data_IF_031026660424
#
_entry.id   IF_031026660424
#
_cell.length_a   1.000
_cell.length_b   1.000
_cell.length_c   1.000
_cell.angle_alpha   90.00
_cell.angle_beta   90.00
_cell.angle_gamma   90.00
#
_symmetry.space_group_name_H-M   'P 1'
#
loop_
_entity.id
_entity.type
_entity.pdbx_description
1 polymer ?
#
# COMPACT_ATOMS: atom_id res chain seq x y z
N UNK A 1 2.31 -14.09 8.45
CA UNK A 1 1.25 -12.57 9.23
C UNK A 1 1.01 -12.48 7.64
N UNK A 2 -0.15 -12.32 7.44
CA UNK A 2 -0.91 -11.32 6.58
C UNK A 2 -0.02 -10.10 5.36
N UNK A 3 -0.03 -10.47 4.56
CA UNK A 3 0.90 -9.18 3.71
C UNK A 3 0.28 -7.99 4.45
N UNK A 4 -1.26 -8.03 4.43
CA UNK A 4 -2.16 -6.76 4.59
C UNK A 4 -1.23 -6.31 6.23
N UNK A 5 -0.82 -7.02 7.05
CA UNK A 5 -0.61 -6.80 8.33
C UNK A 5 0.98 -6.81 8.50
N UNK A 6 1.59 -7.29 7.64
CA UNK A 6 3.11 -6.40 7.58
C UNK A 6 2.87 -4.79 7.35
N UNK A 7 2.45 -4.50 5.93
CA UNK A 7 2.03 -3.54 5.30
C UNK A 7 1.49 -2.39 6.47
N UNK A 8 0.58 -2.69 7.11
CA UNK A 8 0.76 -2.06 8.27
C UNK A 8 1.28 -1.74 9.68
N UNK A 9 2.03 -2.78 9.82
CA UNK A 9 2.77 -2.30 11.02
C UNK A 9 4.26 -1.35 10.42
N UNK A 10 4.46 -1.87 9.35
CA UNK A 10 5.74 -0.36 8.52
C UNK A 10 4.97 0.70 8.66
N UNK A 11 3.70 0.90 8.32
CA UNK A 11 3.04 2.15 8.57
C UNK A 11 2.82 2.84 10.07
N UNK A 12 2.76 2.05 10.52
CA UNK A 12 3.04 2.83 12.32
C UNK A 12 4.65 3.13 12.73
N UNK A 13 5.49 1.88 12.17
CA UNK A 13 7.22 1.62 12.63
C UNK A 13 7.50 3.26 11.67
N UNK A 14 6.84 3.62 10.47
CA UNK A 14 7.53 4.99 9.48
C UNK A 14 6.82 6.40 10.73
N UNK A 15 5.73 6.19 11.35
CA UNK A 15 5.20 7.08 11.73
C UNK A 15 6.02 7.20 13.17
N UNK A 16 6.40 6.24 13.95
CA UNK A 16 7.14 6.19 15.21
C UNK A 16 8.45 7.06 14.46
N UNK A 17 9.00 6.14 14.15
CA UNK A 17 10.27 6.81 13.33
C UNK A 17 10.66 7.88 12.76
N UNK A 18 9.49 8.34 11.84
CA UNK A 18 9.58 9.90 11.40
C UNK A 18 9.08 10.84 12.11
N UNK A 19 7.85 10.73 12.99
CA UNK A 19 7.47 11.68 13.55
C UNK A 19 5.95 12.30 12.53
N UNK A 20 5.83 11.22 11.32
CA UNK A 20 5.29 11.99 10.37
C UNK A 20 4.16 10.93 9.63
N UNK A 21 2.96 11.23 9.89
CA UNK A 21 1.86 10.38 8.66
C UNK A 21 2.50 10.27 7.35
N UNK A 22 2.67 9.35 6.62
CA UNK A 22 2.63 9.09 5.20
C UNK A 22 1.72 9.00 4.39
N UNK A 23 1.40 9.68 3.51
CA UNK A 23 0.34 9.24 2.58
C UNK A 23 0.62 8.82 1.07
N UNK A 24 1.62 7.79 0.95
CA UNK A 24 2.00 7.30 -0.46
C UNK A 24 2.77 6.04 0.01
N UNK A 25 2.35 4.58 -0.72
CA UNK A 25 2.74 3.58 -0.34
C UNK A 25 3.25 3.18 -1.82
N UNK A 26 4.37 2.99 -2.15
CA UNK A 26 5.06 2.10 -2.74
C UNK A 26 4.94 1.08 -2.95
N UNK A 27 4.58 0.10 -4.09
CA UNK A 27 4.53 -1.70 -4.07
C UNK A 27 5.07 -2.03 -4.99
N UNK A 28 5.57 -3.40 -5.06
CA UNK A 28 5.74 -3.91 -6.44
C UNK A 28 4.23 -4.29 -6.81
N UNK A 29 4.19 -4.69 -8.37
CA UNK A 29 3.18 -5.16 -8.83
C UNK A 29 3.05 -6.72 -8.32
N UNK A 30 3.83 -7.55 -7.93
CA UNK A 30 3.38 -8.41 -7.13
C UNK A 30 2.81 -8.33 -5.40
N UNK A 31 3.20 -7.32 -4.93
CA UNK A 31 2.81 -7.03 -3.95
C UNK A 31 1.31 -6.54 -4.23
N UNK A 32 0.67 -5.74 -5.03
CA UNK A 32 0.09 -5.21 -5.74
C UNK A 32 -1.56 -6.37 -5.71
N UNK A 33 -0.84 -7.46 -6.74
CA UNK A 33 -2.05 -8.59 -6.90
C UNK A 33 -2.49 -8.66 -5.53
N UNK A 34 -1.09 -9.73 -4.11
CA UNK A 34 -1.46 -9.91 -3.22
C UNK A 34 -2.37 -8.92 -2.23
N UNK A 35 -2.12 -8.03 -2.25
CA UNK A 35 -3.13 -6.93 -1.46
C UNK A 35 -4.74 -7.07 -1.86
N UNK A 36 -4.72 -7.22 -3.22
CA UNK A 36 -6.13 -7.23 -3.79
C UNK A 36 -7.12 -8.56 -3.45
N UNK A 37 -6.21 -9.55 -3.26
CA UNK A 37 -6.28 -10.89 -3.45
C UNK A 37 -7.17 -10.93 -2.04
N UNK A 38 -6.36 -10.41 -0.90
CA UNK A 38 -5.99 -10.37 0.15
C UNK A 38 -7.21 -10.16 1.46
N UNK A 39 -8.44 -9.36 0.27
CA UNK A 39 -9.74 -8.69 0.88
C UNK A 39 -9.44 -8.13 2.33
N UNK A 40 -8.55 -7.20 2.58
CA UNK A 40 -8.15 -7.16 4.00
C UNK A 40 -9.35 -5.79 4.43
N UNK A 41 -9.60 -5.02 5.69
CA UNK A 41 -10.06 -4.05 6.25
C UNK A 41 -9.40 -2.72 5.92
N UNK A 42 -7.96 -2.82 5.55
CA UNK A 42 -7.02 -1.69 5.79
C UNK A 42 -7.06 -1.50 3.89
N UNK A 43 -7.36 -2.16 3.23
CA UNK A 43 -7.86 -1.56 1.79
C UNK A 43 -8.87 -1.67 1.01
N UNK A 44 -9.37 0.29 0.61
CA UNK A 44 -10.35 0.50 -0.03
C UNK A 44 -10.53 -0.29 -1.37
N UNK A 45 -10.81 -0.37 -2.20
CA UNK A 45 -11.19 -0.20 -3.81
C UNK A 45 -12.00 0.60 -4.29
N UNK A 46 -11.69 1.07 -5.13
CA UNK A 46 -12.87 1.82 -5.98
C UNK A 46 -12.82 1.47 -7.55
N UNK A 47 -13.26 0.80 -8.39
CA UNK A 47 -13.22 0.94 -9.79
C UNK A 47 -13.79 2.34 -10.56
N UNK A 48 -12.44 1.82 -11.62
CA UNK A 48 -12.44 3.61 -12.40
C UNK A 48 -13.07 2.88 -13.83
N UNK A 49 -13.76 3.86 -13.98
CA UNK A 49 -14.11 3.80 -15.97
C UNK A 49 -13.17 2.98 -17.00
N UNK A 50 -11.92 3.60 -16.67
CA UNK A 50 -10.67 2.73 -17.45
C UNK A 50 -10.44 1.56 -17.42
N UNK A 51 -11.19 0.41 -16.26
CA UNK A 51 -11.08 -0.95 -15.80
C UNK A 51 -9.85 -1.11 -15.00
N UNK A 52 -9.39 0.08 -13.85
CA UNK A 52 -8.25 0.06 -13.18
C UNK A 52 -9.26 -0.06 -12.03
N UNK A 53 -8.61 -0.53 -10.76
CA UNK A 53 -9.27 -0.12 -9.87
C UNK A 53 -7.78 0.70 -8.95
N UNK A 54 -8.56 1.22 -8.35
CA UNK A 54 -7.69 2.56 -7.92
C UNK A 54 -7.62 1.87 -6.05
N UNK A 55 -6.60 1.50 -5.66
CA UNK A 55 -6.90 0.95 -4.23
C UNK A 55 -5.99 2.14 -3.39
N UNK A 56 -6.61 1.68 -2.24
CA UNK A 56 -5.71 2.43 -1.20
C UNK A 56 -5.80 1.76 0.15
N UNK A 57 -4.88 2.20 1.00
CA UNK A 57 -4.52 1.37 1.99
C UNK A 57 -3.89 2.08 3.34
N UNK A 58 -5.03 2.26 4.13
CA UNK A 58 -5.57 3.08 5.23
C UNK A 58 -5.39 4.55 4.68
N UNK A 59 -6.22 4.66 3.68
CA UNK A 59 -7.06 6.14 2.76
C UNK A 59 -5.55 6.67 2.27
N UNK A 60 -4.43 6.08 2.58
CA UNK A 60 -3.04 6.47 1.43
C UNK A 60 -3.13 5.94 0.17
N UNK A 61 -2.75 6.78 -0.38
CA UNK A 61 -2.22 6.69 -2.11
C UNK A 61 -0.78 5.18 -1.83
N UNK A 62 -1.69 4.42 -3.24
CA UNK A 62 -0.58 3.14 -3.79
C UNK A 62 -0.13 3.40 -4.96
N UNK A 63 1.43 3.63 -5.15
CA UNK A 63 2.17 3.37 -6.14
C UNK A 63 2.70 1.97 -6.39
N UNK A 64 2.19 1.52 -8.02
CA UNK A 64 3.27 0.24 -8.22
C UNK A 64 4.58 0.62 -8.77
N UNK A 65 5.76 0.38 -8.36
CA UNK A 65 6.63 0.41 -8.95
C UNK A 65 6.98 -0.47 -10.18
N UNK A 66 7.77 0.27 -11.00
CA UNK A 66 7.97 -0.85 -12.21
C UNK A 66 9.12 -1.59 -12.37
N UNK A 67 9.93 -1.34 -11.06
CA UNK A 67 10.99 -2.19 -10.62
C UNK A 67 10.67 -3.10 -9.27
N UNK A 68 11.05 -4.56 -9.22
CA UNK A 68 10.44 -5.46 -8.39
C UNK A 68 11.53 -5.98 -7.32
N UNK A 69 12.43 -4.21 -7.05
CA UNK A 69 13.45 -4.02 -6.27
C UNK A 69 12.73 -4.22 -4.87
N UNK A 70 11.69 -3.63 -4.31
CA UNK A 70 11.18 -3.21 -2.84
C UNK A 70 10.09 -3.84 -2.95
N UNK A 71 9.78 -4.38 -1.76
CA UNK A 71 8.01 -5.22 -1.59
C UNK A 71 7.02 -4.10 -1.27
N UNK A 72 7.44 -3.78 -0.50
CA UNK A 72 6.68 -1.99 -0.18
C UNK A 72 7.71 -0.88 0.71
N UNK A 73 7.49 0.27 0.51
CA UNK A 73 7.77 1.18 1.20
C UNK A 73 7.09 2.57 1.36
N UNK A 74 7.00 2.98 2.76
CA UNK A 74 6.09 4.44 2.85
C UNK A 74 6.93 5.81 2.99
N UNK A 75 6.03 6.51 2.01
CA UNK A 75 6.34 7.75 2.23
C UNK A 75 5.77 8.85 2.21
N UNK A 76 6.37 10.26 2.25
CA UNK A 76 5.61 11.23 2.64
C UNK A 76 6.17 12.25 1.28
N UNK A 77 5.14 12.32 0.45
CA UNK A 77 4.59 13.27 -1.03
C UNK A 77 4.34 14.45 -0.47
#
# INVERSE_FOLDING_TARGET
MKLSQQVKQAFFDYIDQNYKVPNYLLISSSTYKLLLEEHSDFITTTPMDTGIVDMKFLGCEIGVSPNDTSSFEWQKQ
#
